data_IF_767216237341
#
_entry.id   IF_767216237341
#
_cell.length_a   1.000
_cell.length_b   1.000
_cell.length_c   1.000
_cell.angle_alpha   90.00
_cell.angle_beta   90.00
_cell.angle_gamma   90.00
#
_symmetry.space_group_name_H-M   'P 1'
#
loop_
_entity.id
_entity.type
_entity.pdbx_description
1 polymer ?
#
# COMPACT_ATOMS: atom_id res chain seq x y z
N UNK A 1 39.56 -5.89 -26.65
CA UNK A 1 38.18 -4.88 -25.90
C UNK A 1 38.45 -5.03 -24.18
N UNK A 2 39.15 -3.86 -23.85
CA UNK A 2 39.24 -3.74 -22.47
C UNK A 2 37.88 -4.14 -21.59
N UNK A 3 37.60 -5.19 -21.04
CA UNK A 3 36.16 -5.62 -20.21
C UNK A 3 36.41 -4.86 -19.13
N UNK A 4 35.85 -3.69 -19.39
CA UNK A 4 35.74 -2.52 -18.38
C UNK A 4 35.49 -2.97 -17.00
N UNK A 5 36.00 -3.29 -16.03
CA UNK A 5 35.53 -3.71 -14.72
C UNK A 5 34.30 -2.73 -14.03
N UNK A 6 33.15 -3.12 -13.86
CA UNK A 6 32.19 -1.98 -13.61
C UNK A 6 32.43 -2.30 -11.79
N UNK A 7 32.48 -0.64 -11.41
CA UNK A 7 32.48 -0.44 -10.02
C UNK A 7 31.11 -1.13 -9.08
N UNK A 8 31.06 -0.59 -8.31
CA UNK A 8 30.10 -0.76 -7.23
C UNK A 8 28.92 0.29 -7.42
N UNK A 9 29.30 0.95 -8.03
CA UNK A 9 28.64 2.52 -8.08
C UNK A 9 27.39 1.99 -9.76
N UNK A 10 28.40 1.79 -10.97
CA UNK A 10 27.90 0.89 -12.18
C UNK A 10 26.90 0.09 -11.88
N UNK A 11 26.86 -0.63 -10.53
CA UNK A 11 26.26 -1.97 -10.75
C UNK A 11 24.96 -1.39 -9.57
N UNK A 12 25.12 -0.17 -8.81
CA UNK A 12 24.04 0.55 -8.00
C UNK A 12 23.14 1.55 -8.74
N UNK A 13 24.19 2.36 -10.10
CA UNK A 13 23.22 3.16 -11.13
C UNK A 13 22.08 2.26 -12.23
N UNK A 14 22.96 1.10 -12.32
CA UNK A 14 22.19 0.37 -13.04
C UNK A 14 21.13 -0.47 -12.66
N UNK A 15 21.18 -0.80 -11.24
CA UNK A 15 20.04 -1.48 -10.54
C UNK A 15 19.15 -0.17 -10.03
N UNK A 16 19.16 0.94 -9.85
CA UNK A 16 18.60 2.09 -9.87
C UNK A 16 17.61 2.11 -11.34
N UNK A 17 18.06 2.15 -12.31
CA UNK A 17 17.63 2.73 -13.76
C UNK A 17 16.32 1.66 -13.62
N UNK A 18 16.64 0.29 -13.48
CA UNK A 18 15.85 -0.71 -13.56
C UNK A 18 14.63 -1.01 -12.49
N UNK A 19 15.30 -0.49 -11.00
CA UNK A 19 13.95 0.36 -10.30
C UNK A 19 13.56 0.93 -10.42
N UNK A 20 13.39 2.05 -11.10
CA UNK A 20 13.03 2.97 -11.34
C UNK A 20 12.09 2.60 -12.69
N UNK A 21 12.46 1.82 -13.39
CA UNK A 21 11.62 1.26 -14.51
C UNK A 21 10.49 -0.21 -14.30
N UNK A 22 10.51 -0.49 -12.51
CA UNK A 22 9.40 -1.49 -11.75
C UNK A 22 10.20 -3.17 -12.41
N UNK A 23 11.31 -3.09 -12.94
CA UNK A 23 12.01 -4.02 -12.86
C UNK A 23 12.90 -4.57 -11.74
N UNK A 24 11.97 -4.81 -10.89
CA UNK A 24 12.89 -5.17 -9.60
C UNK A 24 13.58 -6.68 -10.13
N UNK A 25 12.89 -7.49 -10.70
CA UNK A 25 13.66 -8.79 -10.79
C UNK A 25 15.12 -8.59 -10.79
N UNK A 26 15.20 -7.73 -12.34
CA UNK A 26 16.56 -7.61 -13.18
C UNK A 26 17.46 -6.72 -12.35
N UNK A 27 16.97 -5.49 -11.36
CA UNK A 27 17.76 -4.79 -10.21
C UNK A 27 18.42 -5.80 -9.62
N UNK A 28 17.63 -6.79 -8.85
CA UNK A 28 17.84 -7.62 -7.64
C UNK A 28 19.15 -9.02 -8.51
N UNK A 29 19.20 -9.26 -9.56
CA UNK A 29 20.17 -9.69 -10.56
C UNK A 29 21.39 -9.46 -10.72
N UNK A 30 21.50 -7.77 -10.69
CA UNK A 30 22.40 -6.95 -10.94
C UNK A 30 23.01 -6.56 -9.74
N UNK A 31 22.22 -6.27 -8.73
CA UNK A 31 22.49 -6.06 -6.93
C UNK A 31 23.69 -7.23 -6.80
N UNK A 32 22.72 -8.86 -6.79
CA UNK A 32 23.43 -9.94 -6.10
C UNK A 32 25.25 -9.97 -7.02
N UNK A 33 24.55 -9.69 -8.44
CA UNK A 33 26.55 -9.71 -8.93
C UNK A 33 27.42 -8.77 -8.48
N UNK A 34 26.79 -7.29 -8.05
CA UNK A 34 27.60 -6.37 -7.52
C UNK A 34 28.16 -6.92 -5.97
N UNK A 35 27.41 -7.52 -5.47
CA UNK A 35 27.80 -7.48 -3.88
C UNK A 35 28.57 -8.69 -3.92
N UNK A 36 28.33 -9.94 -5.00
CA UNK A 36 29.51 -10.96 -4.95
C UNK A 36 30.90 -10.38 -5.38
N UNK A 37 31.07 -9.49 -6.15
CA UNK A 37 32.10 -8.90 -6.22
C UNK A 37 32.40 -7.34 -5.34
N UNK A 38 31.53 -6.73 -4.65
CA UNK A 38 32.10 -5.65 -3.97
C UNK A 38 30.42 -6.17 -2.34
N UNK A 39 31.31 -7.13 -1.88
CA UNK A 39 30.22 -7.29 -0.24
C UNK A 39 30.41 -6.24 0.53
N UNK A 40 31.14 -4.95 0.70
CA UNK A 40 31.15 -4.11 1.42
C UNK A 40 30.73 -2.91 1.16
N UNK A 41 29.87 -2.77 -0.30
CA UNK A 41 29.30 -1.63 -0.88
C UNK A 41 28.02 -1.66 -0.14
N UNK A 42 27.72 -0.49 0.76
CA UNK A 42 26.34 -0.39 1.37
C UNK A 42 25.23 0.02 0.48
N UNK A 43 25.48 0.62 -0.62
CA UNK A 43 24.07 1.29 -1.26
C UNK A 43 23.77 -0.33 -2.15
N UNK A 44 24.57 -1.37 -2.58
CA UNK A 44 24.00 -2.20 -2.82
C UNK A 44 22.87 -3.09 -2.17
N UNK A 45 23.62 -3.67 -1.11
CA UNK A 45 22.53 -3.65 -0.08
C UNK A 45 21.48 -3.09 0.45
N UNK A 46 21.30 -1.85 0.12
CA UNK A 46 20.43 -1.07 0.20
C UNK A 46 18.96 -0.81 -0.96
N UNK A 47 20.13 -0.73 -2.12
CA UNK A 47 19.27 -1.19 -3.32
C UNK A 47 18.85 -2.02 -3.39
N UNK A 48 19.28 -3.40 -2.94
CA UNK A 48 18.55 -4.75 -2.61
C UNK A 48 17.33 -4.65 -2.05
N UNK A 49 17.79 -4.28 -0.90
CA UNK A 49 16.52 -3.99 0.10
C UNK A 49 15.44 -3.47 -0.35
N UNK A 50 15.54 -2.24 -1.00
CA UNK A 50 14.87 -1.72 -1.78
C UNK A 50 13.61 -2.39 -2.91
N UNK A 51 14.65 -3.10 -3.05
CA UNK A 51 13.92 -3.97 -4.53
C UNK A 51 13.16 -5.21 -4.02
N UNK A 52 13.31 -5.36 -3.15
CA UNK A 52 12.65 -6.75 -1.65
C UNK A 52 11.41 -5.63 -1.33
N UNK A 53 11.59 -4.43 -0.95
CA UNK A 53 10.27 -3.92 -0.16
C UNK A 53 9.35 -3.35 -1.46
N UNK A 54 9.96 -2.80 -2.36
CA UNK A 54 9.13 -2.61 -3.70
C UNK A 54 8.69 -4.06 -4.39
N UNK A 55 8.83 -5.20 -3.78
CA UNK A 55 8.00 -6.42 -4.10
C UNK A 55 7.12 -6.92 -3.21
N UNK A 56 7.20 -6.51 -1.91
CA UNK A 56 6.58 -7.00 -0.63
C UNK A 56 6.92 -7.64 0.00
N UNK A 57 8.34 -7.84 -0.36
CA UNK A 57 9.08 -9.51 0.51
C UNK A 57 9.56 -8.67 1.69
N UNK A 58 8.93 -8.56 2.79
CA UNK A 58 9.03 -7.26 3.85
C UNK A 58 10.83 -7.98 4.92
N UNK A 59 10.82 -9.01 4.94
CA UNK A 59 11.81 -10.21 5.39
C UNK A 59 12.72 -10.16 4.99
N UNK A 60 13.26 -9.91 3.63
CA UNK A 60 14.06 -9.77 2.94
C UNK A 60 14.68 -8.64 3.05
N UNK A 61 13.69 -7.69 2.99
CA UNK A 61 14.09 -6.19 2.60
C UNK A 61 14.52 -5.64 4.35
N UNK A 62 13.93 -6.02 5.36
CA UNK A 62 15.06 -5.72 6.69
C UNK A 62 16.13 -6.67 6.64
N UNK A 63 16.25 -8.33 6.18
CA UNK A 63 17.61 -8.32 6.39
C UNK A 63 18.88 -7.97 5.23
N UNK A 64 18.17 -7.24 3.83
CA UNK A 64 19.42 -6.28 3.43
C UNK A 64 19.49 -5.14 4.05
N UNK A 65 18.40 -4.70 4.56
CA UNK A 65 18.94 -3.67 5.55
C UNK A 65 19.68 -3.42 6.34
N UNK A 66 19.45 -4.79 7.58
CA UNK A 66 20.11 -4.77 8.44
C UNK A 66 21.96 -5.15 8.43
N UNK A 67 22.25 -5.73 6.96
CA UNK A 67 23.12 -5.97 6.39
C UNK A 67 23.55 -4.87 6.20
N UNK A 68 23.08 -4.19 5.73
CA UNK A 68 23.60 -2.55 4.91
C UNK A 68 24.10 -1.66 6.60
N UNK A 69 22.96 -2.17 6.67
CA UNK A 69 23.41 -0.91 8.52
C UNK A 69 24.79 -1.93 9.70
N UNK A 70 24.59 -3.20 9.43
CA UNK A 70 26.06 -3.98 9.39
C UNK A 70 27.34 -3.36 9.74
N UNK A 71 27.13 -2.77 8.24
CA UNK A 71 28.29 -2.33 7.08
C UNK A 71 28.77 -0.84 7.53
N UNK A 72 27.68 0.17 7.10
CA UNK A 72 27.27 1.72 8.14
C UNK A 72 26.56 1.89 9.42
N UNK A 73 26.15 1.39 10.46
CA UNK A 73 25.15 1.64 11.53
C UNK A 73 24.81 3.35 11.16
N UNK A 74 24.76 4.18 10.50
CA UNK A 74 24.72 5.41 11.02
C UNK A 74 23.64 6.05 9.33
N UNK A 75 23.76 4.62 8.50
CA UNK A 75 23.65 5.85 6.65
C UNK A 75 21.82 5.46 6.77
N UNK A 76 21.51 7.01 6.78
CA UNK A 76 20.01 7.77 6.64
C UNK A 76 19.17 7.00 6.13
N UNK A 77 19.40 6.09 4.75
CA UNK A 77 18.97 5.56 3.95
C UNK A 77 18.74 4.30 4.29
N UNK A 78 18.91 3.79 5.19
CA UNK A 78 19.49 2.38 5.47
C UNK A 78 18.10 2.54 6.80
N UNK A 79 18.76 3.34 7.50
CA UNK A 79 17.80 3.22 9.05
C UNK A 79 16.40 3.68 8.18
N UNK A 80 15.75 4.59 7.28
CA UNK A 80 14.70 4.76 6.85
C UNK A 80 14.18 3.46 6.37
N UNK A 81 14.62 3.36 5.41
CA UNK A 81 14.09 2.23 4.66
C UNK A 81 13.99 1.16 5.55
N UNK A 82 14.81 0.64 6.74
CA UNK A 82 14.29 -0.76 7.83
C UNK A 82 13.41 -0.09 8.56
N UNK A 83 13.39 1.35 9.21
CA UNK A 83 11.89 1.96 9.87
C UNK A 83 10.85 1.85 8.75
N UNK A 84 10.89 1.49 7.90
CA UNK A 84 9.16 1.66 6.50
C UNK A 84 9.49 0.19 6.50
N UNK A 85 10.18 -0.61 6.48
CA UNK A 85 9.43 -2.10 6.30
C UNK A 85 9.55 -2.50 7.55
N UNK A 86 10.01 -2.13 8.70
CA UNK A 86 9.58 -2.68 10.45
C UNK A 86 8.22 -2.08 10.23
N UNK A 87 7.79 -0.85 9.69
CA UNK A 87 6.05 -0.90 10.25
C UNK A 87 5.40 -1.75 9.35
N UNK A 88 6.06 -1.66 7.95
CA UNK A 88 4.89 -2.98 7.31
C UNK A 88 5.35 -4.49 7.82
N UNK A 89 6.09 -4.74 8.90
CA UNK A 89 5.97 -6.36 9.75
C UNK A 89 5.30 -6.41 10.61
N UNK A 90 4.68 -4.66 10.78
CA UNK A 90 3.92 -4.50 12.72
C UNK A 90 4.97 -3.96 13.51
N UNK A 91 6.18 -4.37 13.40
CA UNK A 91 7.59 -3.87 13.94
C UNK A 91 7.14 -2.07 14.98
N UNK A 92 6.31 -1.79 15.18
CA UNK A 92 6.19 -0.17 15.72
C UNK A 92 6.96 0.17 16.69
N UNK A 93 7.77 -0.38 17.20
CA UNK A 93 8.96 0.02 18.55
C UNK A 93 10.09 0.13 17.95
N UNK A 94 10.50 -0.86 16.78
CA UNK A 94 11.43 -1.12 15.95
C UNK A 94 11.75 -0.07 14.72
N UNK A 95 10.69 0.47 14.33
CA UNK A 95 10.35 0.95 13.34
C UNK A 95 10.92 3.12 13.97
N UNK A 96 10.22 3.07 15.36
CA UNK A 96 10.21 4.08 15.96
C UNK A 96 11.87 4.42 16.41
N UNK A 97 12.68 3.27 16.56
CA UNK A 97 13.72 3.41 17.10
C UNK A 97 15.11 3.78 15.72
N UNK A 98 14.02 3.33 14.63
CA UNK A 98 15.17 3.72 13.72
C UNK A 98 14.97 4.95 13.54
N UNK A 99 13.97 5.70 12.66
CA UNK A 99 13.71 6.89 12.63
C UNK A 99 13.85 8.19 13.58
N UNK A 100 14.03 7.58 15.23
CA UNK A 100 14.29 8.51 16.01
C UNK A 100 16.03 8.54 16.21
N UNK A 101 16.72 7.73 15.63
CA UNK A 101 18.32 7.59 15.28
C UNK A 101 18.83 8.72 13.79
N UNK A 102 17.73 8.87 13.03
CA UNK A 102 18.21 9.57 12.18
C UNK A 102 18.59 11.37 12.56
N UNK A 103 17.44 11.23 13.63
CA UNK A 103 17.11 12.57 13.80
C UNK A 103 18.45 12.93 15.07
N UNK A 104 18.71 12.02 16.17
CA UNK A 104 20.39 11.91 16.68
C UNK A 104 21.54 12.06 15.81
N UNK A 105 21.07 11.21 14.93
CA UNK A 105 22.73 11.47 13.55
C UNK A 105 22.07 13.06 13.16
N UNK A 106 21.38 13.86 12.67
CA UNK A 106 21.19 15.33 12.96
C UNK A 106 20.71 15.33 11.18
N UNK A 107 20.33 14.19 10.95
CA UNK A 107 19.94 14.69 9.19
C UNK A 107 18.18 15.80 9.58
N UNK A 108 18.02 15.88 10.30
CA UNK A 108 16.58 17.11 10.65
C UNK A 108 16.33 18.05 9.56
N UNK A 109 17.46 18.46 8.69
CA UNK A 109 17.90 19.21 7.89
C UNK A 109 17.44 18.77 6.06
N UNK A 110 17.52 17.23 6.22
CA UNK A 110 17.07 16.81 5.02
C UNK A 110 15.25 16.80 4.50
N UNK A 111 15.50 17.84 4.37
CA UNK A 111 13.88 18.00 3.57
C UNK A 111 13.25 16.29 3.22
N UNK A 112 13.79 15.68 1.93
CA UNK A 112 13.41 14.31 1.30
C UNK A 112 13.25 13.32 1.95
N UNK A 113 14.14 12.74 2.77
CA UNK A 113 14.58 11.77 4.15
C UNK A 113 13.32 12.43 5.11
N UNK A 114 13.30 13.78 5.46
CA UNK A 114 11.60 13.98 6.52
C UNK A 114 10.45 13.36 5.53
N UNK A 115 10.19 14.04 4.72
CA UNK A 115 9.06 14.00 3.78
C UNK A 115 9.08 11.79 3.89
N UNK A 116 10.16 10.98 3.29
CA UNK A 116 9.99 9.94 3.07
C UNK A 116 9.88 9.49 4.78
N UNK A 117 10.06 9.34 5.38
CA UNK A 117 9.80 8.97 6.76
C UNK A 117 8.26 9.40 7.16
N UNK A 118 8.19 10.96 7.13
CA UNK A 118 6.77 10.84 7.46
C UNK A 118 5.35 10.10 7.02
N UNK A 119 5.72 10.28 5.54
CA UNK A 119 5.16 9.50 4.82
C UNK A 119 4.98 8.19 4.78
N UNK A 120 6.07 7.31 5.49
CA UNK A 120 6.15 5.83 5.48
C UNK A 120 5.02 5.48 6.85
N UNK A 121 5.40 6.73 8.37
CA UNK A 121 4.61 6.61 9.68
C UNK A 121 3.01 7.17 9.17
N UNK A 122 3.06 7.88 8.21
CA UNK A 122 1.09 8.26 7.71
C UNK A 122 0.74 7.30 7.38
N UNK A 123 0.93 6.79 6.48
CA UNK A 123 0.36 5.28 5.78
C UNK A 123 0.04 4.42 6.91
N UNK A 124 0.94 3.88 7.87
CA UNK A 124 0.70 3.10 8.92
C UNK A 124 0.09 3.63 9.77
N UNK A 125 -0.74 4.71 9.97
CA UNK A 125 -1.53 5.40 10.74
C UNK A 125 -0.85 5.96 12.36
N UNK A 126 0.66 5.98 12.36
CA UNK A 126 1.24 6.86 13.33
C UNK A 126 1.46 8.07 12.78
N UNK A 127 0.09 8.86 12.77
CA UNK A 127 -0.17 10.14 12.49
C UNK A 127 0.89 11.07 13.01
N UNK A 128 0.40 11.14 14.62
CA UNK A 128 1.67 12.23 15.85
C UNK A 128 2.92 12.25 15.13
N UNK A 129 3.50 10.75 14.94
CA UNK A 129 4.92 11.24 15.04
C UNK A 129 5.27 11.59 13.41
N UNK A 130 4.18 11.09 12.66
CA UNK A 130 4.37 11.63 10.89
C UNK A 130 3.80 13.19 10.55
N UNK A 131 3.38 14.08 11.38
CA UNK A 131 3.10 15.68 11.40
C UNK A 131 4.66 15.93 11.81
N UNK A 132 5.21 15.21 13.32
CA UNK A 132 6.63 15.99 13.71
C UNK A 132 7.39 15.88 12.57
N UNK A 133 7.51 14.83 11.28
CA UNK A 133 8.66 14.80 10.44
C UNK A 133 8.31 15.64 8.96
N UNK A 134 6.94 15.65 8.98
CA UNK A 134 6.54 16.81 8.22
C UNK A 134 6.73 17.91 8.09
N UNK A 135 6.92 18.25 9.97
CA UNK A 135 7.16 19.92 10.28
C UNK A 135 8.13 19.87 10.31
N UNK A 136 9.55 18.61 10.74
CA UNK A 136 10.86 18.89 10.00
C UNK A 136 10.87 19.25 8.38
N UNK A 137 10.60 18.57 7.60
CA UNK A 137 10.13 19.09 6.01
C UNK A 137 10.34 20.44 5.80
N UNK A 138 9.12 20.40 6.27
CA UNK A 138 8.67 22.22 5.85
C UNK A 138 9.43 23.06 6.63
N UNK A 139 10.02 22.79 7.68
CA UNK A 139 10.99 23.90 8.00
C UNK A 139 12.59 23.58 7.59
N UNK A 140 12.97 22.69 6.96
CA UNK A 140 13.90 22.40 6.78
C UNK A 140 14.03 23.13 4.68
N UNK A 141 12.19 23.21 4.04
CA UNK A 141 12.19 23.42 2.89
C UNK A 141 10.96 24.00 2.59
N UNK A 142 10.62 25.53 3.50
CA UNK A 142 9.37 25.83 3.69
C UNK A 142 8.55 26.80 2.17
N UNK A 143 9.21 26.31 1.07
CA UNK A 143 8.47 26.20 -0.45
C UNK A 143 7.88 25.15 -1.00
N UNK A 144 8.48 23.94 0.05
CA UNK A 144 7.60 22.70 -0.24
C UNK A 144 6.33 22.26 -0.41
N UNK A 145 5.59 22.24 -1.35
CA UNK A 145 4.11 22.19 -1.67
C UNK A 145 3.59 20.21 -0.97
N UNK A 146 4.77 19.80 -0.98
CA UNK A 146 4.35 18.37 -0.64
C UNK A 146 4.48 18.68 1.02
N UNK A 147 5.81 19.49 1.54
CA UNK A 147 5.18 19.12 3.12
C UNK A 147 4.34 19.86 3.93
N UNK A 148 3.88 21.05 2.87
CA UNK A 148 2.29 22.20 3.13
C UNK A 148 1.36 20.92 3.18
N UNK A 149 1.24 20.30 2.02
CA UNK A 149 -0.05 19.31 1.64
C UNK A 149 0.08 18.21 2.94
N UNK A 150 1.37 17.47 2.87
CA UNK A 150 1.50 16.68 4.30
C UNK A 150 0.96 16.69 5.89
N UNK A 151 1.73 17.95 6.04
CA UNK A 151 1.14 18.57 7.41
C UNK A 151 -0.48 18.87 7.27
N UNK A 152 -1.20 19.51 6.17
CA UNK A 152 -2.81 19.41 6.25
C UNK A 152 -3.01 18.33 6.33
N UNK A 153 -2.70 17.18 5.58
CA UNK A 153 -3.39 15.76 5.79
C UNK A 153 -3.17 15.24 7.29
N UNK A 154 -1.87 15.09 7.83
CA UNK A 154 -1.40 14.98 9.08
C UNK A 154 -2.51 15.95 10.30
N UNK A 155 -2.86 16.83 10.02
CA UNK A 155 -3.27 17.70 11.28
C UNK A 155 -4.70 17.75 11.48
N UNK A 156 -5.66 17.38 9.85
CA UNK A 156 -7.05 16.89 10.19
C UNK A 156 -7.18 15.59 10.37
N UNK A 157 -6.25 14.46 10.07
CA UNK A 157 -6.17 13.25 10.99
C UNK A 157 -6.02 12.66 12.58
N UNK A 158 -5.31 14.08 12.84
CA UNK A 158 -5.29 14.65 14.37
C UNK A 158 -6.77 15.67 14.74
N UNK A 159 -7.36 15.74 14.34
CA UNK A 159 -8.81 17.18 14.45
C UNK A 159 -8.31 18.14 14.30
N UNK A 160 -6.98 18.43 14.07
CA UNK A 160 -6.88 19.85 13.74
C UNK A 160 -7.66 20.16 12.65
N UNK A 161 -8.82 20.78 12.71
CA UNK A 161 -9.06 21.06 10.84
C UNK A 161 -8.70 22.56 10.61
N UNK A 162 -8.41 23.31 11.58
CA UNK A 162 -7.63 24.82 11.39
C UNK A 162 -6.50 25.02 11.11
N UNK A 163 -5.73 24.02 11.40
CA UNK A 163 -4.00 23.51 10.96
C UNK A 163 -4.32 23.23 9.38
N UNK A 164 -5.14 21.89 9.32
CA UNK A 164 -5.45 21.78 8.28
C UNK A 164 -5.83 22.60 6.87
N UNK A 165 -6.41 23.21 7.01
CA UNK A 165 -7.13 24.41 6.20
C UNK A 165 -6.01 25.22 6.00
N UNK A 166 -5.26 25.73 6.49
CA UNK A 166 -3.74 26.12 7.08
C UNK A 166 -2.82 26.06 6.12
N UNK A 167 -2.37 24.66 6.25
CA UNK A 167 -1.09 24.26 5.47
C UNK A 167 -1.89 23.77 3.94
N UNK A 168 -3.02 23.26 4.10
CA UNK A 168 -2.89 23.23 2.29
C UNK A 168 -3.89 24.27 1.33
N UNK A 169 -4.09 25.44 1.79
CA UNK A 169 -3.61 26.87 1.34
C UNK A 169 -2.62 27.18 1.19
N UNK A 170 -1.50 27.10 2.31
CA UNK A 170 -0.17 26.83 2.31
C UNK A 170 0.37 26.31 1.04
N UNK A 171 0.14 24.97 0.75
CA UNK A 171 0.67 24.39 -0.40
C UNK A 171 -0.16 24.57 -1.74
N UNK A 172 -1.11 25.01 -1.39
CA UNK A 172 -1.80 25.70 -3.21
C UNK A 172 -1.22 27.29 -3.09
N UNK A 173 -0.53 28.38 -2.57
CA UNK A 173 0.41 29.61 -2.68
C UNK A 173 1.59 29.00 -2.98
N UNK A 174 2.27 27.82 -2.88
CA UNK A 174 3.48 27.41 -3.38
C UNK A 174 3.03 26.96 -4.59
N UNK A 175 2.31 26.32 -4.80
CA UNK A 175 2.19 25.65 -5.97
C UNK A 175 0.52 25.59 -6.19
N UNK A 176 -0.25 26.44 -6.94
CA UNK A 176 -1.33 26.73 -7.48
C UNK A 176 -1.84 25.32 -8.86
N UNK A 177 -0.93 24.20 -9.30
CA UNK A 177 -0.96 23.43 -9.85
C UNK A 177 -1.18 22.04 -8.64
N UNK A 178 -1.06 22.26 -7.24
CA UNK A 178 -1.04 20.92 -6.70
C UNK A 178 -2.67 20.35 -6.53
N UNK A 179 -3.04 19.43 -6.93
CA UNK A 179 -4.56 19.19 -7.64
C UNK A 179 -4.79 18.26 -6.21
N UNK A 180 -4.01 17.57 -5.82
CA UNK A 180 -4.56 16.59 -4.48
C UNK A 180 -4.64 16.93 -3.23
N UNK A 181 -3.93 18.60 -2.63
CA UNK A 181 -4.32 19.50 -1.76
C UNK A 181 -5.36 20.31 -2.24
N UNK A 182 -6.05 20.33 -3.72
CA UNK A 182 -6.74 21.02 -3.60
C UNK A 182 -7.88 20.25 -3.62
N UNK A 183 -8.21 19.01 -3.44
CA UNK A 183 -8.97 18.44 -4.05
C UNK A 183 -9.30 18.10 -1.93
N UNK A 184 -8.61 17.62 -1.64
CA UNK A 184 -8.63 17.52 -0.48
C UNK A 184 -9.05 18.96 0.58
N UNK A 185 -8.53 19.67 0.24
CA UNK A 185 -8.93 21.08 1.13
C UNK A 185 -10.75 21.58 0.48
N UNK A 186 -11.16 20.82 -0.79
CA UNK A 186 -12.28 20.94 -1.23
C UNK A 186 -13.26 20.01 -0.49
N UNK A 187 -13.13 18.59 0.06
CA UNK A 187 -13.38 17.88 0.34
C UNK A 187 -13.61 18.39 2.43
N UNK A 188 -12.64 18.96 2.82
CA UNK A 188 -12.95 19.49 4.43
C UNK A 188 -13.41 20.49 4.16
N UNK A 189 -13.47 21.62 3.42
CA UNK A 189 -14.51 22.67 3.23
C UNK A 189 -16.09 22.44 3.05
N UNK A 190 -16.56 21.26 2.29
CA UNK A 190 -17.17 20.25 1.84
C UNK A 190 -17.90 19.98 3.26
N UNK A 191 -17.12 19.64 4.02
CA UNK A 191 -17.86 18.35 5.61
C UNK A 191 -18.08 19.78 6.94
N UNK A 192 -17.64 21.15 6.45
CA UNK A 192 -17.79 22.25 6.97
C UNK A 192 -19.14 22.82 6.44
N UNK A 193 -19.63 22.52 5.39
CA UNK A 193 -20.90 23.34 5.18
C UNK A 193 -20.60 24.30 4.28
N UNK A 194 -19.21 24.93 4.07
CA UNK A 194 -18.67 26.04 3.32
C UNK A 194 -18.73 25.34 1.41
N UNK A 195 -19.80 25.59 1.31
CA UNK A 195 -20.12 24.52 0.12
C UNK A 195 -19.74 25.14 -1.41
N UNK A 196 -19.69 26.35 -1.07
CA UNK A 196 -19.61 27.65 -2.40
C UNK A 196 -17.66 27.87 -2.53
N UNK A 197 -17.40 27.45 -1.57
CA UNK A 197 -15.83 27.35 -1.26
C UNK A 197 -15.35 26.15 -1.90
N UNK A 198 -15.74 24.97 -1.19
CA UNK A 198 -15.49 23.64 -2.07
C UNK A 198 -15.78 23.74 -3.58
N UNK A 199 -16.97 24.11 -3.51
CA UNK A 199 -16.89 24.11 -5.02
C UNK A 199 -16.40 25.02 -6.00
N UNK A 200 -15.46 25.99 -5.44
CA UNK A 200 -15.02 26.94 -6.25
C UNK A 200 -13.19 25.74 -6.33
N UNK A 201 -13.01 25.38 -5.47
CA UNK A 201 -11.87 24.27 -5.49
C UNK A 201 -11.76 23.42 -6.61
N UNK A 202 -13.25 22.56 -6.48
CA UNK A 202 -13.58 21.39 -7.15
C UNK A 202 -13.33 21.71 -8.74
N UNK A 203 -13.83 22.91 -9.23
CA UNK A 203 -14.01 23.11 -10.73
C UNK A 203 -12.66 23.71 -11.17
N UNK A 204 -11.42 23.75 -10.44
CA UNK A 204 -10.59 23.49 -11.01
C UNK A 204 -9.45 22.36 -11.32
N UNK A 205 -10.31 21.30 -10.75
CA UNK A 205 -9.66 20.23 -11.26
C UNK A 205 -10.66 19.35 -12.51
N UNK A 206 -9.75 18.24 -12.97
CA UNK A 206 -10.34 17.49 -13.53
C UNK A 206 -10.96 16.55 -13.45
N UNK A 207 -11.86 15.67 -13.78
CA UNK A 207 -12.26 14.17 -13.63
C UNK A 207 -11.33 12.93 -13.54
N UNK A 208 -10.62 13.62 -14.23
CA UNK A 208 -9.22 12.37 -14.08
C UNK A 208 -8.13 12.49 -13.15
N UNK A 209 -8.11 13.67 -12.32
CA UNK A 209 -7.40 14.08 -11.08
C UNK A 209 -7.91 13.10 -9.95
N UNK A 210 -9.28 12.63 -10.18
CA UNK A 210 -10.34 11.90 -9.03
C UNK A 210 -10.14 10.37 -9.06
N UNK A 211 -9.76 9.73 -7.96
CA UNK A 211 -9.38 8.15 -7.94
C UNK A 211 -10.23 7.65 -7.23
N UNK A 212 -11.35 8.58 -6.10
CA UNK A 212 -12.49 8.53 -5.57
C UNK A 212 -13.52 8.29 -5.82
N UNK A 213 -14.63 7.94 -5.36
CA UNK A 213 -15.80 7.91 -5.55
C UNK A 213 -16.57 9.32 -5.12
N UNK A 214 -15.97 9.76 -3.95
CA UNK A 214 -16.52 10.72 -3.11
C UNK A 214 -16.40 11.96 -3.43
N UNK A 215 -15.06 12.38 -3.78
CA UNK A 215 -14.61 13.53 -4.39
C UNK A 215 -15.38 14.08 -5.43
N UNK A 216 -15.63 12.93 -6.41
CA UNK A 216 -16.71 12.95 -7.60
C UNK A 216 -18.00 12.82 -7.16
N UNK A 217 -18.42 12.29 -6.36
CA UNK A 217 -19.99 12.23 -5.57
C UNK A 217 -20.22 14.00 -5.54
N UNK A 218 -19.24 14.63 -4.72
CA UNK A 218 -19.47 15.71 -3.89
C UNK A 218 -19.32 16.82 -4.67
N UNK A 219 -18.60 16.95 -6.20
CA UNK A 219 -18.46 17.85 -7.15
C UNK A 219 -19.96 17.67 -7.93
N UNK A 220 -20.27 16.40 -8.29
CA UNK A 220 -22.07 16.42 -9.22
C UNK A 220 -22.87 17.29 -8.05
N UNK A 221 -22.80 17.02 -6.72
CA UNK A 221 -24.24 17.17 -5.69
C UNK A 221 -23.45 18.57 -5.32
N UNK A 222 -22.56 19.12 -5.23
CA UNK A 222 -22.28 20.84 -5.33
C UNK A 222 -22.69 21.31 -6.19
N UNK A 223 -22.75 20.93 -7.56
CA UNK A 223 -22.86 21.75 -9.15
C UNK A 223 -24.05 21.71 -9.38
N UNK A 224 -25.21 20.48 -8.92
CA UNK A 224 -26.56 20.23 -8.95
C UNK A 224 -27.01 20.96 -7.91
N UNK A 225 -26.35 21.35 -6.99
CA UNK A 225 -27.59 22.21 -6.00
C UNK A 225 -27.54 23.70 -5.71
N UNK A 226 -26.18 24.13 -6.16
CA UNK A 226 -25.71 25.79 -6.44
C UNK A 226 -26.00 26.29 -7.60
N UNK A 227 -25.67 25.44 -8.55
CA UNK A 227 -25.82 25.69 -10.52
C UNK A 227 -27.54 25.20 -10.41
N UNK A 228 -28.42 24.70 -9.61
CA UNK A 228 -29.81 24.01 -10.40
C UNK A 228 -29.83 23.29 -11.43
N UNK A 229 -28.55 22.40 -11.45
CA UNK A 229 -28.32 21.99 -12.60
C UNK A 229 -29.30 20.40 -13.03
N UNK A 230 -29.95 20.25 -13.84
CA UNK A 230 -30.72 18.76 -13.81
C UNK A 230 -29.62 17.52 -13.94
N UNK A 231 -30.54 16.25 -13.84
CA UNK A 231 -29.18 15.48 -13.44
C UNK A 231 -28.67 14.81 -14.56
N UNK A 232 -29.57 15.20 -15.84
CA UNK A 232 -28.84 14.77 -17.52
C UNK A 232 -28.49 16.39 -17.88
N UNK A 233 -27.76 17.02 -17.26
CA UNK A 233 -26.88 18.31 -17.72
C UNK A 233 -25.85 17.79 -18.14
N UNK A 234 -25.72 18.57 -19.66
CA UNK A 234 -24.04 18.04 -20.07
C UNK A 234 -22.83 18.37 -19.38
N UNK A 235 -22.85 19.14 -18.45
CA UNK A 235 -21.81 19.51 -17.28
C UNK A 235 -21.33 18.68 -16.53
N UNK A 236 -22.40 17.59 -16.46
CA UNK A 236 -21.85 16.41 -15.12
C UNK A 236 -21.87 15.02 -15.86
N UNK A 237 -22.16 14.97 -17.62
CA UNK A 237 -21.48 13.72 -18.21
C UNK A 237 -20.02 13.51 -17.90
N UNK A 238 -19.18 14.42 -17.68
CA UNK A 238 -17.46 13.68 -17.65
C UNK A 238 -17.90 12.78 -16.24
N UNK A 239 -18.33 13.81 -15.48
CA UNK A 239 -17.84 13.53 -14.28
C UNK A 239 -18.54 12.20 -13.62
N UNK A 240 -19.79 12.66 -14.31
CA UNK A 240 -20.56 11.05 -13.93
C UNK A 240 -19.90 9.69 -14.82
N UNK A 241 -19.55 10.02 -16.27
CA UNK A 241 -18.66 8.70 -16.73
C UNK A 241 -17.01 8.23 -15.77
N UNK A 242 -16.65 9.54 -15.10
CA UNK A 242 -15.29 9.01 -14.18
C UNK A 242 -15.73 8.09 -13.12
N UNK A 243 -16.87 9.04 -12.45
CA UNK A 243 -17.38 8.23 -11.38
C UNK A 243 -18.04 6.67 -11.58
N UNK A 244 -18.96 6.34 -12.90
CA UNK A 244 -18.73 5.04 -13.06
C UNK A 244 -17.15 4.33 -13.42
N UNK A 245 -16.12 4.81 -13.78
CA UNK A 245 -14.83 4.05 -14.12
C UNK A 245 -13.96 3.83 -12.75
N UNK A 246 -14.49 4.72 -11.74
CA UNK A 246 -13.62 4.62 -10.46
C UNK A 246 -14.54 3.68 -9.24
N UNK A 247 -16.11 3.83 -9.48
CA UNK A 247 -16.40 2.89 -8.68
C UNK A 247 -16.75 1.01 -9.00
N UNK A 248 -16.57 1.17 -10.70
CA UNK A 248 -16.38 -0.16 -11.41
C UNK A 248 -17.68 -0.95 -11.88
N UNK A 249 -17.68 -1.74 -12.37
CA UNK A 249 -18.79 -2.85 -12.42
C UNK A 249 -19.58 -3.15 -11.19
N UNK A 250 -20.66 -2.95 -10.90
CA UNK A 250 -21.27 -3.07 -9.31
C UNK A 250 -21.48 -4.90 -9.56
N UNK A 251 -20.80 -5.31 -8.05
CA UNK A 251 -20.63 -7.13 -7.89
C UNK A 251 -21.88 -7.57 -7.45
N UNK A 252 -22.06 -8.66 -7.43
CA UNK A 252 -23.36 -9.35 -6.92
C UNK A 252 -24.34 -9.07 -5.74
N UNK A 253 -23.46 -8.53 -4.91
CA UNK A 253 -24.23 -7.81 -3.78
C UNK A 253 -24.45 -6.62 -3.69
N UNK A 254 -23.89 -5.27 -4.83
CA UNK A 254 -24.42 -4.59 -4.97
C UNK A 254 -25.66 -4.20 -5.97
N UNK A 255 -25.83 -5.36 -6.81
CA UNK A 255 -26.97 -5.81 -7.64
C UNK A 255 -28.02 -6.23 -6.50
N UNK A 256 -27.84 -7.31 -6.08
CA UNK A 256 -29.00 -7.60 -4.78
C UNK A 256 -29.43 -6.64 -3.74
N UNK A 257 -28.41 -5.36 -3.68
CA UNK A 257 -28.81 -4.30 -2.35
C UNK A 257 -29.75 -3.16 -3.18
N UNK A 258 -29.17 -2.98 -4.81
CA UNK A 258 -30.36 -2.30 -5.33
C UNK A 258 -31.55 -3.08 -5.81
N UNK A 259 -31.76 -4.29 -5.85
CA UNK A 259 -32.70 -4.73 -6.22
C UNK A 259 -33.79 -4.54 -4.72
N UNK A 260 -33.44 -4.83 -3.45
CA UNK A 260 -33.77 -4.96 -2.33
C UNK A 260 -34.13 -3.41 -2.12
N UNK A 261 -33.40 -1.78 -2.71
CA UNK A 261 -33.93 -1.11 -2.59
C UNK A 261 -35.03 -0.42 -3.67
N UNK A 262 -34.74 -0.72 -4.63
CA UNK A 262 -36.42 -0.60 -5.73
C UNK A 262 -37.15 -1.57 -5.59
N UNK A 263 -37.16 -2.69 -4.72
CA UNK A 263 -38.51 -3.03 -3.93
C UNK A 263 -39.15 -2.65 -2.64
N UNK A 264 -38.29 -1.95 -1.83
CA UNK A 264 -38.65 -1.02 -1.05
C UNK A 264 -38.99 0.39 -1.60
N UNK A 265 -38.63 0.92 -2.59
CA UNK A 265 -39.18 2.16 -3.25
C UNK A 265 -40.54 2.28 -4.04
N UNK A 266 -40.85 0.92 -4.46
CA UNK A 266 -42.84 0.81 -4.76
C UNK A 266 -43.42 0.47 -3.99
N UNK A 267 -43.29 1.05 -3.01
CA UNK A 267 -44.47 1.05 -1.93
C UNK A 267 -45.12 -0.29 -1.58
N UNK A 268 -44.49 -1.65 -1.83
CA UNK A 268 -44.93 -2.96 -1.73
C UNK A 268 -44.93 -2.49 -0.36
N UNK A 269 -46.35 -3.56 0.28
CA UNK A 269 -46.71 -3.44 1.56
C UNK A 269 -45.66 -4.68 2.23
N UNK A 270 -45.23 -4.55 3.72
CA UNK A 270 -44.27 -4.87 4.04
C UNK A 270 -44.85 -6.60 4.23
N UNK A 271 -44.47 -7.65 3.49
CA UNK A 271 -44.79 -8.94 3.36
C UNK A 271 -44.19 -9.42 5.03
N UNK A 272 -44.88 -10.21 6.10
CA UNK A 272 -44.57 -10.70 6.94
C UNK A 272 -43.46 -12.01 7.04
N UNK A 273 -43.68 -12.14 5.58
CA UNK A 273 -42.59 -12.93 4.82
C UNK A 273 -41.39 -12.52 4.96
N UNK A 274 -40.81 -11.88 5.01
CA UNK A 274 -39.83 -11.11 4.65
C UNK A 274 -38.07 -11.35 5.14
N UNK A 275 -38.47 -11.63 6.71
CA UNK A 275 -37.94 -12.59 7.60
C UNK A 275 -37.34 -13.71 7.30
N UNK A 276 -37.75 -14.33 6.23
CA UNK A 276 -38.05 -15.97 5.18
C UNK A 276 -36.93 -15.23 4.37
N UNK A 277 -37.27 -14.36 3.28
CA UNK A 277 -36.32 -14.34 2.18
C UNK A 277 -34.78 -13.85 2.99
N UNK A 278 -35.02 -13.36 3.70
CA UNK A 278 -33.26 -13.02 4.58
C UNK A 278 -32.67 -14.48 5.03
N UNK A 279 -33.47 -15.22 5.21
CA UNK A 279 -33.08 -16.37 5.96
C UNK A 279 -32.85 -17.40 4.86
N UNK A 280 -33.40 -17.68 3.60
CA UNK A 280 -33.23 -18.37 2.23
C UNK A 280 -32.12 -17.27 1.87
N UNK A 281 -31.46 -15.92 1.83
CA UNK A 281 -30.47 -15.81 1.15
C UNK A 281 -29.72 -15.80 1.98
N UNK A 282 -29.33 -15.41 3.72
CA UNK A 282 -28.32 -16.29 4.78
C UNK A 282 -27.99 -17.29 4.22
N UNK A 283 -28.77 -18.58 3.90
CA UNK A 283 -28.70 -19.42 3.61
C UNK A 283 -27.83 -20.12 2.17
N UNK A 284 -28.37 -19.12 1.21
CA UNK A 284 -27.66 -18.91 -0.48
C UNK A 284 -26.83 -18.66 -0.27
N UNK A 285 -26.11 -17.26 0.45
CA UNK A 285 -25.08 -16.31 0.69
C UNK A 285 -23.94 -17.90 1.73
N UNK A 286 -24.72 -18.21 2.56
CA UNK A 286 -23.62 -19.51 3.22
C UNK A 286 -23.13 -20.32 2.34
N UNK A 287 -24.12 -21.14 1.51
CA UNK A 287 -24.18 -21.70 0.20
C UNK A 287 -23.14 -21.33 -0.94
N UNK A 288 -23.24 -20.27 -1.20
CA UNK A 288 -22.63 -20.06 -2.22
C UNK A 288 -20.41 -19.83 -1.49
N UNK A 289 -20.41 -19.15 -0.37
CA UNK A 289 -18.92 -19.46 0.68
C UNK A 289 -19.08 -20.84 0.66
N UNK A 290 -19.83 -21.78 0.59
CA UNK A 290 -19.10 -22.89 0.82
C UNK A 290 -19.43 -23.66 -0.71
N UNK A 291 -19.87 -23.18 -1.95
CA UNK A 291 -19.54 -23.95 -2.96
C UNK A 291 -17.52 -23.33 -3.16
N UNK A 292 -16.85 -25.04 -3.44
CA UNK A 292 -15.43 -24.01 -3.57
C UNK A 292 -15.56 -23.34 -4.32
N UNK A 293 -14.53 -21.71 -4.59
CA UNK A 293 -14.45 -21.07 -5.75
C UNK A 293 -14.13 -21.90 -6.95
N UNK A 294 -14.35 -21.67 -7.97
CA UNK A 294 -13.63 -22.60 -9.20
C UNK A 294 -12.66 -22.49 -8.84
N UNK A 295 -11.58 -23.60 -8.14
CA UNK A 295 -10.06 -23.12 -7.93
C UNK A 295 -9.50 -22.51 -8.47
N UNK A 296 -9.13 -21.47 -8.36
CA UNK A 296 -8.20 -20.30 -8.90
C UNK A 296 -7.27 -21.29 -8.60
N UNK A 297 -6.42 -21.22 -10.04
CA UNK A 297 -4.97 -22.52 -10.30
C UNK A 297 -4.13 -21.02 -10.00
N UNK A 298 -2.95 -21.05 -8.44
CA UNK A 298 -2.43 -20.54 -8.31
C UNK A 298 -0.67 -20.53 -9.02
N UNK A 299 0.30 -19.79 -8.76
CA UNK A 299 1.73 -20.29 -9.40
C UNK A 299 2.49 -19.85 -8.37
N UNK A 300 2.74 -20.53 -7.80
CA UNK A 300 3.84 -20.50 -6.25
C UNK A 300 5.50 -20.66 -7.21
N UNK A 301 6.24 -20.11 -6.84
CA UNK A 301 7.90 -20.11 -6.84
C UNK A 301 8.85 -20.50 -6.11
N UNK A 302 9.43 -21.41 -5.14
CA UNK A 302 10.15 -21.62 -4.37
C UNK A 302 11.31 -21.22 -4.27
N UNK A 303 12.31 -20.57 -3.34
CA UNK A 303 13.68 -20.06 -3.29
C UNK A 303 14.44 -21.06 -3.87
N UNK A 304 14.16 -22.13 -4.50
CA UNK A 304 15.01 -22.76 -5.40
C UNK A 304 15.02 -23.14 -6.93
N UNK A 305 13.59 -22.05 -7.36
CA UNK A 305 12.99 -21.86 -8.28
C UNK A 305 12.51 -22.75 -8.97
N UNK A 306 11.86 -23.70 -8.08
CA UNK A 306 10.80 -24.88 -8.75
C UNK A 306 9.49 -24.04 -8.80
N UNK A 307 8.40 -23.77 -9.98
CA UNK A 307 7.18 -23.27 -9.69
C UNK A 307 6.27 -24.77 -9.52
N UNK A 308 5.23 -24.16 -8.65
CA UNK A 308 4.30 -24.89 -8.33
C UNK A 308 2.88 -24.71 -8.58
N UNK A 309 2.23 -25.21 -9.74
CA UNK A 309 0.99 -24.58 -9.47
C UNK A 309 -0.11 -25.66 -9.43
N UNK A 310 -1.09 -24.93 -9.17
CA UNK A 310 -2.77 -25.62 -8.59
C UNK A 310 -3.67 -24.50 -7.45
N UNK A 311 -4.23 -25.58 -6.71
CA UNK A 311 -5.21 -24.55 -6.04
C UNK A 311 -3.94 -24.97 -4.51
N UNK A 312 -4.48 -23.75 -3.39
CA UNK A 312 -3.65 -23.82 -2.24
C UNK A 312 -3.65 -24.90 -1.59
N UNK A 313 -4.21 -25.80 -1.47
CA UNK A 313 -3.54 -27.27 -0.90
C UNK A 313 -3.15 -28.18 -1.86
N UNK A 314 -3.54 -28.04 -3.11
CA UNK A 314 -2.57 -29.38 -3.94
C UNK A 314 -1.56 -28.62 -3.92
N UNK A 315 -0.76 -26.99 -4.04
CA UNK A 315 0.21 -26.63 -3.94
C UNK A 315 0.64 -27.15 -2.68
N UNK A 316 0.58 -26.85 -1.73
CA UNK A 316 0.99 -27.37 -0.38
C UNK A 316 0.91 -28.71 -0.17
N UNK A 317 0.30 -29.57 -0.54
CA UNK A 317 0.35 -30.75 -0.90
C UNK A 317 1.86 -31.28 -1.68
N UNK A 318 1.75 -30.42 -2.59
CA UNK A 318 3.25 -30.64 -3.68
C UNK A 318 4.70 -30.36 -2.60
N UNK A 319 4.35 -29.10 -2.46
CA UNK A 319 5.32 -28.97 -2.14
C UNK A 319 5.61 -29.88 -0.67
N UNK A 320 4.86 -30.63 0.28
CA UNK A 320 5.36 -31.58 1.33
C UNK A 320 5.69 -32.68 0.79
N UNK A 321 5.45 -33.30 -0.56
CA UNK A 321 5.48 -34.40 -1.09
C UNK A 321 6.98 -34.47 -1.73
N UNK A 322 7.54 -33.20 -1.90
CA UNK A 322 8.70 -32.69 -2.60
C UNK A 322 9.91 -32.30 -1.27
N UNK A 323 9.41 -32.29 0.15
CA UNK A 323 10.53 -32.54 1.05
C UNK A 323 10.58 -33.91 1.41
N UNK A 324 11.74 -34.38 1.35
CA UNK A 324 12.81 -35.92 1.59
C UNK A 324 12.14 -36.25 3.35
N UNK A 325 11.95 -34.61 4.25
CA UNK A 325 11.83 -35.46 5.76
C UNK A 325 10.55 -35.34 5.88
N UNK A 326 9.30 -34.57 4.98
CA UNK A 326 8.35 -34.12 5.61
C UNK A 326 7.28 -35.29 4.73
N UNK A 327 7.72 -36.09 3.16
CA UNK A 327 6.78 -36.84 2.32
C UNK A 327 5.71 -37.41 3.43
N UNK A 328 6.21 -38.60 4.15
CA UNK A 328 5.26 -39.38 4.87
C UNK A 328 4.68 -38.38 6.36
N UNK A 329 5.26 -37.03 6.80
CA UNK A 329 4.36 -36.94 7.63
C UNK A 329 3.17 -36.31 7.89
N UNK A 330 2.68 -35.81 8.85
CA UNK A 330 0.94 -34.89 8.55
C UNK A 330 1.30 -33.57 8.04
N UNK A 331 0.43 -33.05 7.38
CA UNK A 331 0.35 -31.51 6.56
C UNK A 331 0.31 -30.73 7.77
N UNK A 332 -0.30 -30.38 8.82
CA UNK A 332 -0.33 -30.07 9.71
C UNK A 332 1.28 -29.64 10.97
N UNK A 333 2.00 -31.01 10.93
CA UNK A 333 2.87 -31.06 10.86
C UNK A 333 4.39 -29.73 10.57
N UNK A 334 4.10 -30.55 8.70
CA UNK A 334 4.83 -30.11 8.04
C UNK A 334 4.71 -28.39 8.02
N UNK A 335 3.84 -27.77 8.03
CA UNK A 335 3.49 -26.18 8.34
C UNK A 335 4.09 -25.60 9.31
N UNK A 336 3.61 -26.47 10.48
CA UNK A 336 4.50 -26.21 11.55
C UNK A 336 5.96 -26.21 11.54
N UNK A 337 6.35 -27.28 10.89
CA UNK A 337 8.36 -27.33 10.79
C UNK A 337 8.70 -25.89 10.04
N UNK A 338 8.16 -25.92 8.76
CA UNK A 338 8.30 -24.91 8.04
C UNK A 338 7.95 -23.11 8.48
N UNK A 339 7.05 -23.35 9.06
CA UNK A 339 6.54 -21.97 9.71
C UNK A 339 7.49 -21.44 10.92
N UNK A 340 8.10 -22.50 11.48
CA UNK A 340 9.21 -22.41 12.84
C UNK A 340 10.55 -21.76 11.99
N UNK A 341 10.86 -22.48 10.80
CA UNK A 341 11.83 -22.22 10.21
C UNK A 341 12.25 -20.90 9.52
N UNK A 342 10.96 -21.23 8.96
CA UNK A 342 10.59 -19.16 8.63
C UNK A 342 11.50 -18.21 9.41
N UNK A 343 10.55 -18.69 10.38
CA UNK A 343 9.92 -17.63 11.89
C UNK A 343 11.87 -17.29 12.12
N UNK A 344 12.68 -18.22 12.16
CA UNK A 344 14.19 -18.52 12.83
C UNK A 344 14.76 -18.05 11.64
N UNK A 345 14.60 -17.75 11.14
CA UNK A 345 15.10 -17.47 9.29
C UNK A 345 15.18 -15.55 8.97
N UNK A 346 13.52 -15.49 9.12
CA UNK A 346 13.20 -14.06 8.98
C UNK A 346 12.42 -13.08 9.82
N UNK A 347 12.10 -13.92 11.06
CA UNK A 347 11.40 -13.30 12.58
C UNK A 347 10.31 -13.19 12.01
N UNK A 348 9.71 -13.24 10.60
CA UNK A 348 8.13 -13.21 10.67
C UNK A 348 7.38 -14.86 11.36
N UNK A 349 6.51 -14.51 11.59
CA UNK A 349 5.34 -15.51 12.17
C UNK A 349 4.64 -16.22 11.24
N UNK A 350 4.91 -16.62 10.71
CA UNK A 350 3.86 -17.51 9.79
C UNK A 350 3.01 -18.45 10.23
N UNK A 351 1.25 -17.93 9.29
CA UNK A 351 0.38 -19.10 9.98
C UNK A 351 0.20 -20.48 10.00
N UNK A 352 -0.59 -20.94 10.32
CA UNK A 352 -0.76 -22.56 10.12
C UNK A 352 -2.08 -22.65 10.24
N UNK A 353 -3.20 -21.92 10.03
CA UNK A 353 -4.58 -21.97 10.27
C UNK A 353 -5.08 -22.54 9.14
N UNK A 354 -4.70 -22.70 7.69
CA UNK A 354 -4.86 -22.96 6.71
C UNK A 354 -4.12 -23.10 5.50
N UNK A 355 -4.11 -23.78 4.52
CA UNK A 355 -3.09 -23.48 3.00
C UNK A 355 -2.69 -22.51 2.90
N UNK A 356 -3.98 -21.53 2.45
CA UNK A 356 -3.88 -20.20 1.77
C UNK A 356 -3.27 -19.20 3.09
N UNK A 357 -3.45 -19.21 4.04
CA UNK A 357 -2.88 -18.51 5.25
C UNK A 357 -1.82 -18.95 5.50
N UNK A 358 -0.85 -20.02 5.71
CA UNK A 358 0.56 -20.55 5.65
C UNK A 358 1.02 -20.06 4.30
N UNK A 359 0.70 -20.14 2.62
CA UNK A 359 1.13 -19.73 1.70
C UNK A 359 1.44 -18.26 1.62
N UNK A 360 0.62 -17.56 2.05
CA UNK A 360 0.56 -15.59 1.68
C UNK A 360 1.52 -15.90 2.83
N UNK A 361 1.45 -16.02 4.28
CA UNK A 361 2.42 -15.81 5.02
C UNK A 361 4.35 -16.25 4.94
N UNK A 362 3.75 -17.39 3.85
CA UNK A 362 5.42 -17.83 3.68
C UNK A 362 5.76 -17.20 2.46
N UNK A 363 5.14 -16.15 1.60
CA UNK A 363 5.25 -15.01 0.72
C UNK A 363 5.75 -14.26 1.55
N UNK A 364 5.08 -13.53 2.22
CA UNK A 364 5.71 -12.41 2.98
C UNK A 364 6.67 -12.83 3.72
N UNK A 365 6.77 -13.53 4.22
CA UNK A 365 8.49 -13.77 5.13
C UNK A 365 9.15 -14.11 3.51
N UNK A 366 8.44 -14.22 3.10
CA UNK A 366 10.27 -14.23 1.43
C UNK A 366 10.87 -15.60 1.42
N UNK A 367 9.91 -16.95 1.86
CA UNK A 367 10.44 -18.18 1.60
C UNK A 367 9.88 -18.32 0.61
N UNK A 368 9.18 -18.25 -0.18
CA UNK A 368 8.46 -18.22 -1.19
C UNK A 368 8.21 -17.16 -2.01
N UNK A 369 7.47 -17.23 -3.30
CA UNK A 369 6.84 -15.86 -4.15
C UNK A 369 5.87 -16.50 -4.84
N UNK A 370 4.43 -16.15 -4.77
CA UNK A 370 3.26 -15.98 -5.53
C UNK A 370 3.42 -15.11 -6.83
N UNK A 371 3.55 -15.87 -8.17
CA UNK A 371 3.42 -15.12 -9.24
C UNK A 371 2.11 -14.78 -9.86
N UNK A 372 1.26 -15.57 -9.49
CA UNK A 372 -0.35 -15.64 -9.98
C UNK A 372 -1.34 -16.30 -8.93
#
# INVERSE_FOLDING_TARGET
MSDAFLSSDDFDEQAHHLYNEGRYDEALTVLKEGITLYPHAVELHIGTAYAHLAREEFAWARRSFEQALSLDPDHEDGLAGLGETLLKLGDRDGAMRAVERILQLGFQDDHELMLQVGRALFREGLVAPAHRFFDLAAAAHPESPDAAACLGYASHRLGNDAGSLYWLRRALEIDAGYTEARIYLANLLYDRGESEAALHHLERTQPEDHFDELGIWRHIELKKSIYRLPDEDPELAPWLLRLGEVVGEPDSIDLLLAEVEAQQADGGVRDPYQLELFGTLLSELHAMQKKPSQSEVHLVMTLAGNSIRGTWEEILAQMKAADREWAQGSLIDFMASLARRGQTETGVVISTTNAEAFIRGSAEAGVLRIVQ
#
